data_IF_630199682713
#
_entry.id   IF_630199682713
#
_cell.length_a   1.000
_cell.length_b   1.000
_cell.length_c   1.000
_cell.angle_alpha   90.00
_cell.angle_beta   90.00
_cell.angle_gamma   90.00
#
_symmetry.space_group_name_H-M   'P 1'
#
loop_
_entity.id
_entity.type
_entity.pdbx_description
1 polymer ?
#
# COMPACT_ATOMS: atom_id res chain seq x y z
N UNK A 1 -40.16 -34.00 -10.93
CA UNK A 1 -40.61 -32.08 -10.89
C UNK A 1 -39.50 -31.69 -9.87
N UNK A 2 -39.87 -32.71 -8.42
CA UNK A 2 -38.67 -32.44 -7.22
C UNK A 2 -37.07 -31.88 -7.57
N UNK A 3 -36.95 -33.36 -8.03
CA UNK A 3 -35.86 -33.43 -8.34
C UNK A 3 -34.59 -32.70 -9.80
N UNK A 4 -35.33 -32.31 -10.78
CA UNK A 4 -34.88 -31.26 -11.90
C UNK A 4 -34.62 -29.72 -10.79
N UNK A 5 -35.74 -29.29 -10.01
CA UNK A 5 -35.47 -27.99 -9.28
C UNK A 5 -34.16 -28.04 -8.47
N UNK A 6 -34.03 -29.30 -7.84
CA UNK A 6 -33.10 -29.39 -6.56
C UNK A 6 -31.52 -29.29 -7.80
N UNK A 7 -31.49 -29.57 -8.71
CA UNK A 7 -30.26 -29.93 -9.72
C UNK A 7 -30.27 -28.11 -10.19
N UNK A 8 -31.26 -27.52 -10.26
CA UNK A 8 -31.09 -26.06 -10.70
C UNK A 8 -30.44 -25.11 -9.85
N UNK A 9 -31.30 -25.52 -8.25
CA UNK A 9 -30.45 -24.40 -7.48
C UNK A 9 -29.14 -24.77 -7.27
N UNK A 10 -28.59 -26.13 -6.79
CA UNK A 10 -27.28 -26.84 -7.25
C UNK A 10 -26.21 -25.80 -8.11
N UNK A 11 -26.65 -25.97 -9.08
CA UNK A 11 -26.04 -25.15 -10.74
C UNK A 11 -25.91 -23.55 -10.28
N UNK A 12 -26.76 -22.95 -9.35
CA UNK A 12 -26.78 -21.37 -9.07
C UNK A 12 -25.54 -21.57 -7.93
N UNK A 13 -25.89 -22.07 -6.84
CA UNK A 13 -25.09 -22.09 -5.99
C UNK A 13 -23.63 -22.12 -6.00
N UNK A 14 -23.24 -23.15 -7.33
CA UNK A 14 -21.48 -23.40 -7.77
C UNK A 14 -21.10 -22.16 -8.44
N UNK A 15 -22.01 -21.72 -9.10
CA UNK A 15 -21.90 -20.00 -9.77
C UNK A 15 -21.25 -19.16 -9.02
N UNK A 16 -22.55 -19.34 -7.88
CA UNK A 16 -21.91 -18.00 -7.27
C UNK A 16 -20.65 -18.67 -6.24
N UNK A 17 -20.18 -19.33 -5.99
CA UNK A 17 -19.08 -20.05 -5.17
C UNK A 17 -17.92 -19.35 -6.07
N UNK A 18 -18.25 -19.81 -7.27
CA UNK A 18 -17.01 -19.59 -8.63
C UNK A 18 -16.54 -18.33 -8.41
N UNK A 19 -17.13 -17.09 -8.38
CA UNK A 19 -17.37 -15.64 -8.85
C UNK A 19 -16.97 -15.14 -7.12
N UNK A 20 -16.62 -15.52 -5.76
CA UNK A 20 -15.87 -15.16 -5.16
C UNK A 20 -14.48 -16.04 -5.33
N UNK A 21 -13.86 -16.04 -6.27
CA UNK A 21 -12.26 -16.17 -6.77
C UNK A 21 -11.62 -15.40 -6.03
N UNK A 22 -10.80 -16.09 -4.81
CA UNK A 22 -10.22 -15.58 -3.97
C UNK A 22 -9.22 -14.66 -4.59
N UNK A 23 -9.20 -13.36 -4.78
CA UNK A 23 -8.03 -12.50 -5.46
C UNK A 23 -7.03 -12.57 -4.09
N UNK A 24 -6.12 -13.82 -4.42
CA UNK A 24 -4.79 -13.83 -3.58
C UNK A 24 -4.19 -12.27 -4.59
N UNK A 25 -3.91 -11.29 -3.64
CA UNK A 25 -3.64 -9.80 -4.28
C UNK A 25 -2.34 -10.46 -3.66
N UNK A 26 -1.67 -10.62 -5.04
CA UNK A 26 0.04 -10.67 -5.04
C UNK A 26 1.06 -9.59 -4.55
N UNK A 27 1.10 -9.89 -3.05
CA UNK A 27 1.93 -8.83 -2.26
C UNK A 27 3.04 -8.85 -3.03
N UNK A 28 3.14 -7.97 -3.80
CA UNK A 28 5.17 -7.62 -4.35
C UNK A 28 5.80 -7.91 -2.72
N UNK A 29 6.39 -8.94 -2.62
CA UNK A 29 7.27 -9.10 -1.45
C UNK A 29 8.32 -8.00 -1.35
N UNK A 30 8.18 -7.17 -2.14
CA UNK A 30 9.78 -6.32 -2.01
C UNK A 30 9.15 -4.82 -1.02
N UNK A 31 8.34 -4.82 -0.83
CA UNK A 31 7.57 -3.58 -0.23
C UNK A 31 7.72 -3.92 1.59
N UNK A 32 8.79 -3.22 1.55
CA UNK A 32 9.22 -2.87 3.40
C UNK A 32 8.88 -1.92 4.31
N UNK A 33 8.28 -1.85 5.30
CA UNK A 33 8.64 -0.81 6.06
C UNK A 33 10.27 -0.72 6.67
N UNK A 34 10.15 1.12 6.52
CA UNK A 34 11.44 1.99 6.77
C UNK A 34 11.51 2.49 7.88
N UNK A 35 10.44 2.83 7.99
CA UNK A 35 9.90 4.05 8.95
C UNK A 35 8.59 3.74 9.84
N UNK A 36 8.26 3.61 11.18
CA UNK A 36 7.19 3.76 11.73
C UNK A 36 6.56 4.60 12.54
N UNK A 37 6.85 5.68 12.01
CA UNK A 37 6.24 6.85 12.66
C UNK A 37 6.54 6.96 14.23
N UNK A 38 7.82 6.86 14.21
CA UNK A 38 8.48 6.85 15.75
C UNK A 38 9.40 8.50 16.17
N UNK A 39 8.39 9.51 15.35
CA UNK A 39 9.45 10.86 16.18
C UNK A 39 9.39 11.33 14.12
N UNK A 40 10.22 12.14 13.95
CA UNK A 40 10.77 12.30 12.45
C UNK A 40 11.26 11.54 11.56
N UNK A 41 11.51 11.25 10.22
CA UNK A 41 12.16 10.46 10.15
C UNK A 41 13.68 10.76 9.47
N UNK A 42 14.14 11.34 10.81
CA UNK A 42 16.49 11.27 10.69
C UNK A 42 16.55 10.16 10.97
N UNK A 43 18.03 10.60 10.41
CA UNK A 43 18.97 9.26 9.91
C UNK A 43 18.25 7.83 10.07
N UNK A 44 17.53 7.94 9.01
CA UNK A 44 17.01 6.44 8.02
C UNK A 44 17.47 6.18 7.31
N UNK A 45 18.33 4.84 6.96
CA UNK A 45 19.50 4.77 5.99
C UNK A 45 18.16 4.46 4.77
N UNK A 46 19.08 5.34 3.49
CA UNK A 46 18.23 5.47 2.53
C UNK A 46 18.57 4.27 1.53
N UNK A 47 17.32 3.29 0.95
CA UNK A 47 17.54 2.06 0.56
C UNK A 47 18.24 2.54 -0.51
N UNK A 48 18.83 0.98 -0.97
CA UNK A 48 19.52 0.69 -2.25
C UNK A 48 19.27 1.31 -3.58
N UNK A 49 20.13 2.30 -4.26
CA UNK A 49 19.48 2.48 -5.71
C UNK A 49 18.22 3.81 -5.44
N UNK A 50 18.27 4.25 -4.45
CA UNK A 50 17.47 5.52 -4.05
C UNK A 50 18.14 6.61 -4.31
N UNK A 51 18.46 7.52 -5.11
CA UNK A 51 18.87 8.99 -4.57
C UNK A 51 18.35 9.79 -3.82
N UNK A 52 17.05 10.00 -3.23
CA UNK A 52 16.71 10.63 -2.30
C UNK A 52 16.47 10.07 -0.73
N UNK A 53 16.56 10.51 0.40
CA UNK A 53 16.48 10.29 1.64
C UNK A 53 14.94 10.09 1.91
N UNK A 54 14.47 9.20 3.28
CA UNK A 54 13.33 8.81 3.39
C UNK A 54 12.60 10.22 3.95
N UNK A 55 13.59 10.94 4.81
CA UNK A 55 13.48 12.33 5.15
C UNK A 55 13.11 13.34 3.93
N UNK A 56 13.92 13.23 2.94
CA UNK A 56 13.33 14.28 1.28
C UNK A 56 11.97 13.67 0.80
N UNK A 57 11.49 12.33 1.09
CA UNK A 57 10.33 11.70 0.60
C UNK A 57 9.61 12.55 1.33
N UNK A 58 9.39 12.05 2.68
CA UNK A 58 8.81 12.98 4.21
C UNK A 58 8.05 14.28 3.90
N UNK A 59 9.20 15.06 3.56
CA UNK A 59 9.18 16.92 3.02
C UNK A 59 8.15 16.95 2.20
N UNK A 60 8.18 16.13 1.01
CA UNK A 60 6.91 16.08 0.08
C UNK A 60 5.97 16.60 0.60
N UNK A 61 5.29 15.53 1.13
CA UNK A 61 4.07 14.95 1.66
C UNK A 61 3.71 16.08 2.67
N UNK A 62 4.64 15.99 3.58
CA UNK A 62 4.59 17.48 4.73
C UNK A 62 3.92 18.71 4.34
N UNK A 63 5.41 19.22 2.91
CA UNK A 63 4.77 20.37 2.51
C UNK A 63 3.60 20.98 1.68
N UNK A 64 3.02 19.94 1.16
CA UNK A 64 2.19 19.86 0.23
C UNK A 64 0.55 19.56 1.29
N UNK A 65 1.19 19.34 2.48
CA UNK A 65 -0.20 19.10 3.25
C UNK A 65 -0.85 17.92 2.84
N UNK A 66 -0.29 16.90 1.76
CA UNK A 66 -1.24 16.02 1.81
C UNK A 66 -1.73 15.07 2.79
N UNK A 67 -1.08 14.99 3.98
CA UNK A 67 -1.51 13.79 4.60
C UNK A 67 -2.14 14.85 5.99
N UNK A 68 -2.49 14.60 6.99
CA UNK A 68 -2.86 15.35 7.86
C UNK A 68 -1.25 15.27 8.95
N UNK A 69 -0.90 16.19 9.35
CA UNK A 69 -0.15 16.82 10.09
C UNK A 69 -0.26 16.13 11.74
N UNK A 70 -1.23 15.75 12.10
CA UNK A 70 -1.60 15.61 13.27
C UNK A 70 -1.44 13.53 13.80
N UNK A 71 -1.51 13.28 12.27
CA UNK A 71 -1.79 11.67 12.28
C UNK A 71 0.04 11.36 12.58
N UNK A 72 0.10 9.96 12.95
CA UNK A 72 1.48 9.10 12.67
C UNK A 72 1.63 8.80 10.67
N UNK A 73 2.43 8.90 11.03
CA UNK A 73 2.80 8.37 9.05
C UNK A 73 3.63 7.37 9.29
N UNK A 74 3.28 6.29 8.45
CA UNK A 74 4.44 4.86 8.23
C UNK A 74 4.97 5.27 6.77
N UNK A 75 6.88 4.80 6.35
CA UNK A 75 7.07 5.13 5.44
C UNK A 75 7.58 3.20 4.75
N UNK A 76 7.01 3.21 3.90
CA UNK A 76 7.33 1.79 3.10
C UNK A 76 8.30 2.25 1.84
N UNK A 77 9.06 0.87 1.70
CA UNK A 77 10.03 1.21 -0.35
C UNK A 77 9.83 0.15 -0.42
N UNK A 78 9.84 0.13 -1.97
CA UNK A 78 10.42 -1.26 -2.64
C UNK A 78 11.85 -0.27 -3.42
N UNK A 79 11.73 -1.10 -4.60
CA UNK A 79 13.13 -1.53 -5.21
C UNK A 79 12.79 0.34 -6.06
N UNK A 80 12.15 0.54 -5.84
CA UNK A 80 12.45 2.27 -6.97
C UNK A 80 11.53 3.36 -5.88
N UNK A 81 10.47 2.68 -5.08
CA UNK A 81 9.38 4.29 -4.26
C UNK A 81 9.34 3.97 -3.35
N UNK A 82 8.97 5.21 -1.99
CA UNK A 82 8.66 5.41 -0.93
C UNK A 82 7.34 5.16 -1.20
N UNK A 83 6.39 4.76 -0.02
CA UNK A 83 5.21 4.55 -0.26
C UNK A 83 4.51 4.89 1.42
N UNK A 84 4.26 6.63 1.49
CA UNK A 84 3.56 7.60 2.75
C UNK A 84 2.51 7.51 3.10
N UNK A 85 1.91 6.42 4.14
CA UNK A 85 0.90 6.32 4.50
C UNK A 85 0.56 6.41 6.02
N UNK A 86 -0.39 7.14 5.83
CA UNK A 86 -1.47 7.59 6.92
C UNK A 86 -1.43 6.43 7.94
N UNK A 87 -1.31 5.81 9.23
CA UNK A 87 -1.15 4.95 10.19
C UNK A 87 -2.57 4.21 10.90
N UNK A 88 -3.87 5.76 10.22
CA UNK A 88 -4.74 5.18 10.48
C UNK A 88 -5.81 4.30 9.46
N UNK A 89 -5.09 4.50 8.28
CA UNK A 89 -5.34 3.59 7.01
C UNK A 89 -4.87 2.05 7.18
N UNK A 90 -4.04 2.13 8.16
CA UNK A 90 -3.55 0.81 8.51
C UNK A 90 -2.43 0.82 8.08
N UNK A 91 -1.06 -0.31 8.60
CA UNK A 91 0.14 -0.75 9.15
C UNK A 91 0.26 -1.67 7.95
N UNK A 92 0.27 -1.65 6.86
CA UNK A 92 0.90 -3.08 5.95
C UNK A 92 1.49 -2.54 4.99
N UNK A 93 2.25 -3.79 4.45
CA UNK A 93 2.76 -3.37 2.94
C UNK A 93 1.87 -3.15 1.76
N UNK A 94 0.83 -3.73 1.86
CA UNK A 94 -0.27 -3.87 1.21
C UNK A 94 -1.46 -2.48 1.53
N UNK A 95 -1.16 -2.32 2.32
CA UNK A 95 -2.10 -1.04 2.32
C UNK A 95 -1.14 0.44 2.04
N UNK A 96 0.07 0.17 1.96
CA UNK A 96 1.03 1.36 1.54
C UNK A 96 0.76 1.28 -0.22
N UNK A 97 1.21 -0.25 -0.29
CA UNK A 97 1.07 -0.31 -2.35
C UNK A 97 -0.59 0.37 -2.47
N UNK A 98 -1.52 0.13 -1.36
CA UNK A 98 -3.09 0.63 -2.40
C UNK A 98 -3.38 1.64 -1.81
N UNK A 99 -3.24 2.49 -0.61
CA UNK A 99 -3.09 3.73 -0.05
C UNK A 99 -2.07 4.91 0.10
N UNK A 100 -1.09 4.85 -0.15
CA UNK A 100 -0.04 5.31 0.46
C UNK A 100 0.10 6.33 -1.01
N UNK A 101 0.88 7.40 -0.63
CA UNK A 101 1.12 8.44 -1.40
C UNK A 101 2.91 7.96 -2.18
N UNK A 102 2.72 7.85 -3.82
CA UNK A 102 3.93 6.97 -4.16
C UNK A 102 4.95 8.32 -4.92
N UNK A 103 5.82 7.72 -4.01
CA UNK A 103 6.94 9.04 -4.39
C UNK A 103 8.31 7.99 -5.10
N UNK A 104 8.76 8.82 -6.01
CA UNK A 104 9.84 8.22 -7.30
C UNK A 104 11.24 7.99 -6.14
N UNK A 105 12.00 7.32 -5.57
CA UNK A 105 13.10 7.44 -4.77
C UNK A 105 14.24 7.50 -5.65
N UNK A 106 14.21 8.32 -6.75
CA UNK A 106 15.25 8.65 -7.53
C UNK A 106 15.21 10.02 -7.78
N UNK A 107 13.83 10.89 -8.05
CA UNK A 107 13.35 11.85 -8.08
C UNK A 107 13.33 12.71 -7.54
N UNK A 108 11.99 12.05 -6.38
CA UNK A 108 11.11 12.76 -5.52
C UNK A 108 10.01 13.04 -5.88
N UNK A 109 9.45 12.94 -7.16
CA UNK A 109 8.08 13.06 -7.85
C UNK A 109 7.34 12.53 -7.25
N UNK A 110 6.11 13.20 -6.88
CA UNK A 110 5.34 12.37 -6.10
C UNK A 110 4.07 12.02 -7.37
N UNK A 111 4.43 10.73 -7.80
CA UNK A 111 3.44 9.87 -8.79
C UNK A 111 1.86 9.67 -8.70
N UNK A 112 1.17 10.43 -9.13
CA UNK A 112 -0.13 10.15 -9.27
C UNK A 112 -0.67 8.83 -9.69
N UNK A 113 -1.78 8.37 -9.37
CA UNK A 113 -2.15 7.08 -9.80
C UNK A 113 -2.95 7.32 -10.63
#
# INVERSE_FOLDING_TARGET
MKSELMNIIALIFIMVISFFGCHSEIVDETVELIWDGSGKPHDITTPNGFEISPEYAYSKVWDKKILSPKHIWHIYADKESYYIIDSFLGSSPLRALREGIIIDGKTGMIKNR
#
